data_IF_973413034549
#
_entry.id   IF_973413034549
#
_cell.length_a   1.000
_cell.length_b   1.000
_cell.length_c   1.000
_cell.angle_alpha   90.00
_cell.angle_beta   90.00
_cell.angle_gamma   90.00
#
_symmetry.space_group_name_H-M   'P 1'
#
loop_
_entity.id
_entity.type
_entity.pdbx_description
1 polymer ?
2 non-polymer ?
3 non-polymer ?
4 water ?
#
# COMPACT_ATOMS: atom_id res chain seq x y z
N UNK A 51 -19.98 12.28 6.98
CA UNK A 51 -21.10 11.99 6.05
C UNK A 51 -22.39 11.46 6.71
N UNK A 52 -23.50 11.53 5.98
CA UNK A 52 -24.80 10.97 6.39
C UNK A 52 -25.05 9.65 5.65
N UNK A 53 -25.53 8.61 6.35
CA UNK A 53 -25.75 7.30 5.73
C UNK A 53 -27.17 6.76 5.65
N UNK A 54 -27.44 5.98 4.60
CA UNK A 54 -28.75 5.41 4.36
C UNK A 54 -28.63 3.90 4.14
N UNK A 55 -29.54 3.14 4.76
CA UNK A 55 -29.67 1.68 4.54
C UNK A 55 -28.34 0.97 4.86
N UNK A 56 -27.79 1.31 6.02
CA UNK A 56 -26.59 0.67 6.48
C UNK A 56 -26.87 -0.77 6.93
N UNK A 57 -26.03 -1.70 6.48
CA UNK A 57 -26.08 -3.12 6.85
C UNK A 57 -24.65 -3.59 7.17
N UNK A 58 -24.49 -4.34 8.25
CA UNK A 58 -23.19 -4.91 8.64
C UNK A 58 -23.13 -6.42 8.43
N UNK A 59 -22.06 -6.88 7.81
CA UNK A 59 -21.74 -8.32 7.81
C UNK A 59 -20.28 -8.50 7.52
N UNK A 60 -19.74 -9.55 8.11
CA UNK A 60 -18.38 -9.97 7.86
C UNK A 60 -17.40 -8.84 8.13
N UNK A 61 -17.70 -8.02 9.12
CA UNK A 61 -16.81 -6.90 9.50
C UNK A 61 -16.85 -5.70 8.60
N UNK A 62 -17.82 -5.68 7.68
CA UNK A 62 -17.99 -4.60 6.72
C UNK A 62 -19.32 -3.90 6.97
N UNK A 63 -19.36 -2.65 6.56
CA UNK A 63 -20.60 -1.88 6.48
C UNK A 63 -20.88 -1.56 5.03
N UNK A 64 -22.08 -1.89 4.58
CA UNK A 64 -22.58 -1.47 3.31
C UNK A 64 -23.56 -0.35 3.58
N UNK A 65 -23.31 0.81 3.00
CA UNK A 65 -24.14 2.00 3.28
C UNK A 65 -24.12 2.95 2.11
N UNK A 66 -25.25 3.65 1.90
CA UNK A 66 -25.29 4.66 0.85
C UNK A 66 -24.95 6.04 1.41
N UNK A 67 -24.04 6.70 0.74
CA UNK A 67 -23.60 8.04 1.15
C UNK A 67 -23.65 8.94 -0.07
N UNK A 68 -24.45 10.00 0.02
CA UNK A 68 -24.56 10.96 -1.07
C UNK A 68 -24.84 10.29 -2.41
N UNK A 69 -25.78 9.33 -2.37
CA UNK A 69 -26.25 8.64 -3.57
C UNK A 69 -25.37 7.52 -4.10
N UNK A 70 -24.29 7.17 -3.40
CA UNK A 70 -23.41 6.08 -3.84
C UNK A 70 -23.27 5.06 -2.72
N UNK A 71 -23.22 3.80 -3.10
CA UNK A 71 -23.04 2.73 -2.14
C UNK A 71 -21.55 2.53 -1.87
N UNK A 72 -21.25 2.44 -0.59
CA UNK A 72 -19.91 2.10 -0.15
C UNK A 72 -19.92 0.77 0.60
N UNK A 73 -18.80 0.05 0.52
CA UNK A 73 -18.47 -1.04 1.42
C UNK A 73 -17.24 -0.56 2.18
N UNK A 74 -17.35 -0.53 3.52
CA UNK A 74 -16.30 -0.01 4.42
C UNK A 74 -15.97 -1.01 5.48
N UNK A 75 -14.69 -1.35 5.57
CA UNK A 75 -14.25 -2.32 6.58
C UNK A 75 -14.17 -1.59 7.94
N UNK A 76 -14.82 -2.16 8.94
CA UNK A 76 -14.80 -1.62 10.28
C UNK A 76 -13.51 -2.07 10.98
N UNK A 77 -12.99 -1.20 11.84
CA UNK A 77 -11.69 -1.42 12.45
C UNK A 77 -11.83 -1.61 13.95
N UNK A 78 -11.09 -2.58 14.49
CA UNK A 78 -11.13 -2.88 15.93
C UNK A 78 -9.96 -2.37 16.74
N UNK A 79 -8.94 -1.85 16.08
CA UNK A 79 -7.78 -1.31 16.78
C UNK A 79 -6.66 -2.33 16.98
N UNK A 80 -5.62 -1.90 17.68
CA UNK A 80 -4.42 -2.71 17.92
C UNK A 80 -3.21 -1.83 18.08
N UNK A 81 -2.30 -2.28 18.94
CA UNK A 81 -1.16 -1.45 19.27
C UNK A 81 0.00 -1.56 18.29
N UNK A 82 0.03 -2.61 17.46
CA UNK A 82 1.11 -2.83 16.52
C UNK A 82 2.45 -3.07 17.16
N UNK A 83 2.46 -3.57 18.39
CA UNK A 83 3.72 -3.75 19.08
C UNK A 83 4.64 -4.76 18.41
N UNK A 84 4.07 -5.85 17.93
CA UNK A 84 4.88 -6.86 17.24
C UNK A 84 5.51 -6.26 16.00
N UNK A 85 4.70 -5.64 15.17
CA UNK A 85 5.18 -4.99 13.95
C UNK A 85 6.34 -4.03 14.27
N UNK A 86 6.15 -3.15 15.24
CA UNK A 86 7.21 -2.18 15.55
C UNK A 86 8.48 -2.91 15.98
N UNK A 87 8.35 -3.95 16.79
CA UNK A 87 9.52 -4.71 17.22
C UNK A 87 10.24 -5.36 16.05
N UNK A 88 9.50 -5.87 15.08
CA UNK A 88 10.10 -6.47 13.91
C UNK A 88 10.83 -5.44 13.05
N UNK A 89 10.21 -4.31 12.83
CA UNK A 89 10.89 -3.22 12.09
C UNK A 89 12.15 -2.80 12.81
N UNK A 90 12.08 -2.70 14.13
CA UNK A 90 13.25 -2.27 14.91
C UNK A 90 14.40 -3.28 14.73
N UNK A 91 14.05 -4.55 14.74
CA UNK A 91 15.03 -5.62 14.55
C UNK A 91 15.65 -5.54 13.16
N UNK A 92 14.79 -5.34 12.15
CA UNK A 92 15.28 -5.20 10.81
C UNK A 92 16.28 -4.05 10.75
N UNK A 93 15.93 -2.90 11.33
CA UNK A 93 16.80 -1.74 11.31
C UNK A 93 18.13 -2.03 12.01
N UNK A 94 18.07 -2.75 13.14
CA UNK A 94 19.33 -3.10 13.83
C UNK A 94 20.23 -3.95 12.90
N UNK A 95 19.62 -4.85 12.15
CA UNK A 95 20.34 -5.76 11.23
C UNK A 95 20.97 -5.05 10.04
N UNK A 96 20.30 -4.01 9.51
CA UNK A 96 20.86 -3.30 8.37
C UNK A 96 21.79 -2.16 8.76
N UNK A 97 21.64 -1.62 9.97
CA UNK A 97 22.57 -0.65 10.50
C UNK A 97 22.28 0.78 10.10
N UNK A 98 23.18 1.66 10.54
CA UNK A 98 22.97 3.10 10.38
C UNK A 98 23.02 3.61 8.96
N UNK A 99 23.71 2.89 8.07
CA UNK A 99 23.87 3.39 6.71
C UNK A 99 22.70 3.17 5.75
N UNK A 100 21.68 2.43 6.20
CA UNK A 100 20.49 2.19 5.42
C UNK A 100 19.38 2.89 6.15
N UNK A 101 18.67 3.80 5.47
CA UNK A 101 17.52 4.48 6.09
C UNK A 101 16.31 3.61 5.92
N UNK A 102 15.60 3.40 7.04
CA UNK A 102 14.39 2.57 7.06
C UNK A 102 13.23 3.47 7.45
N UNK A 103 12.18 3.42 6.63
CA UNK A 103 11.02 4.28 6.76
C UNK A 103 9.79 3.40 7.01
N UNK A 104 8.83 3.94 7.75
CA UNK A 104 7.58 3.27 8.03
C UNK A 104 6.42 4.18 7.60
N UNK A 106 2.39 3.47 7.63
CA UNK A 106 1.19 2.71 7.85
C UNK A 106 0.01 3.60 7.54
N UNK A 107 -0.88 3.12 6.69
CA UNK A 107 -1.98 3.97 6.22
C UNK A 107 -3.33 3.35 6.57
N UNK A 108 -4.34 4.21 6.76
CA UNK A 108 -5.65 3.71 7.11
C UNK A 108 -6.40 3.25 5.87
N UNK A 109 -7.49 2.54 6.11
CA UNK A 109 -8.47 2.24 5.10
C UNK A 109 -9.55 3.34 5.14
N UNK A 110 -10.50 3.24 4.22
CA UNK A 110 -11.44 4.35 4.00
C UNK A 110 -12.23 4.77 5.23
N UNK A 111 -12.49 3.82 6.13
CA UNK A 111 -13.28 4.08 7.30
C UNK A 111 -12.68 5.11 8.24
N UNK A 112 -11.39 5.38 8.12
CA UNK A 112 -10.83 6.47 8.92
C UNK A 112 -11.45 7.83 8.58
N UNK A 113 -11.88 7.98 7.33
CA UNK A 113 -12.34 9.26 6.83
C UNK A 113 -13.80 9.36 6.43
N UNK A 114 -14.38 8.25 5.98
CA UNK A 114 -15.68 8.26 5.32
C UNK A 114 -16.83 7.54 6.02
N UNK A 115 -16.60 7.04 7.22
CA UNK A 115 -17.68 6.40 7.97
C UNK A 115 -18.72 7.44 8.30
N UNK A 116 -20.01 7.13 8.02
CA UNK A 116 -21.01 8.14 8.25
C UNK A 116 -21.33 8.31 9.71
N UNK A 117 -22.09 9.36 9.98
CA UNK A 117 -22.46 9.67 11.35
C UNK A 117 -23.24 8.52 11.97
N UNK A 118 -22.99 8.30 13.27
CA UNK A 118 -23.71 7.28 13.99
C UNK A 118 -23.05 5.92 14.07
N UNK A 119 -21.89 5.74 13.42
CA UNK A 119 -21.22 4.45 13.46
C UNK A 119 -19.98 4.44 14.31
N UNK A 120 -19.74 5.51 15.08
CA UNK A 120 -18.56 5.66 15.93
C UNK A 120 -18.37 4.46 16.88
N UNK A 121 -19.47 3.91 17.39
CA UNK A 121 -19.38 2.80 18.34
C UNK A 121 -18.94 1.46 17.69
N UNK A 122 -18.89 1.43 16.36
CA UNK A 122 -18.52 0.24 15.61
C UNK A 122 -17.16 0.34 14.93
N UNK A 123 -16.41 1.39 15.21
CA UNK A 123 -15.14 1.59 14.54
C UNK A 123 -14.15 2.29 15.46
N UNK A 124 -12.98 1.69 15.59
CA UNK A 124 -11.88 2.21 16.40
C UNK A 124 -11.06 3.17 15.53
N UNK A 125 -10.18 3.93 16.16
CA UNK A 125 -9.34 4.90 15.48
C UNK A 125 -8.12 4.30 14.80
N UNK A 126 -8.07 4.42 13.48
CA UNK A 126 -6.86 4.06 12.76
C UNK A 126 -5.68 4.90 13.23
N UNK A 127 -5.90 6.20 13.44
CA UNK A 127 -4.83 7.13 13.87
C UNK A 127 -4.17 6.64 15.13
N UNK A 128 -4.97 6.16 16.08
CA UNK A 128 -4.39 5.71 17.36
C UNK A 128 -3.41 4.55 17.14
N UNK A 129 -3.74 3.62 16.26
CA UNK A 129 -2.82 2.50 15.99
C UNK A 129 -1.57 2.96 15.29
N UNK A 130 -1.75 3.86 14.33
CA UNK A 130 -0.61 4.41 13.62
C UNK A 130 0.35 5.17 14.59
N UNK A 131 -0.25 5.92 15.49
CA UNK A 131 0.53 6.60 16.53
C UNK A 131 1.27 5.62 17.43
N UNK A 132 0.56 4.57 17.87
CA UNK A 132 1.17 3.58 18.76
C UNK A 132 2.42 2.96 18.13
N UNK A 133 2.30 2.58 16.85
CA UNK A 133 3.42 2.05 16.11
C UNK A 133 4.57 3.07 16.06
N UNK A 134 4.25 4.31 15.68
CA UNK A 134 5.28 5.36 15.56
C UNK A 134 6.04 5.56 16.87
N UNK A 135 5.33 5.45 17.97
CA UNK A 135 5.90 5.70 19.29
C UNK A 135 6.85 4.58 19.70
N UNK A 136 6.72 3.40 19.08
CA UNK A 136 7.53 2.24 19.46
C UNK A 136 8.72 2.04 18.55
N UNK A 137 8.84 2.86 17.50
CA UNK A 137 9.95 2.72 16.54
C UNK A 137 11.23 3.27 17.12
N UNK A 138 12.34 2.60 16.76
CA UNK A 138 13.69 3.00 17.15
C UNK A 138 14.54 3.10 15.88
N UNK A 139 14.98 4.32 15.57
CA UNK A 139 15.80 4.62 14.40
C UNK A 139 15.16 4.23 13.06
N UNK A 140 13.84 4.29 13.05
CA UNK A 140 13.04 4.10 11.84
C UNK A 140 12.29 5.41 11.63
N UNK A 141 12.33 5.93 10.42
CA UNK A 141 11.71 7.23 10.11
C UNK A 141 10.22 7.06 9.82
N UNK A 142 9.39 7.72 10.60
CA UNK A 142 7.95 7.59 10.41
C UNK A 142 7.48 8.60 9.40
N UNK A 143 6.66 8.15 8.47
CA UNK A 143 6.08 9.02 7.46
C UNK A 143 4.57 9.16 7.77
N UNK A 144 4.08 10.39 7.85
CA UNK A 144 2.69 10.64 8.21
C UNK A 144 1.77 10.60 6.99
N UNK A 145 1.57 9.38 6.51
CA UNK A 145 0.63 9.12 5.41
C UNK A 145 -0.79 9.45 5.81
N UNK A 146 -1.14 9.19 7.06
CA UNK A 146 -2.48 9.51 7.56
C UNK A 146 -2.85 10.97 7.32
N UNK A 147 -1.95 11.87 7.70
CA UNK A 147 -2.20 13.28 7.54
C UNK A 147 -2.22 13.68 6.08
N UNK A 148 -1.40 13.03 5.27
CA UNK A 148 -1.36 13.35 3.85
C UNK A 148 -2.71 13.03 3.20
N UNK A 149 -3.29 11.91 3.56
CA UNK A 149 -4.57 11.52 2.98
C UNK A 149 -5.70 12.38 3.52
N UNK A 150 -5.65 12.67 4.81
CA UNK A 150 -6.70 13.44 5.49
C UNK A 150 -6.90 14.78 4.76
N UNK A 151 -5.82 15.32 4.21
CA UNK A 151 -5.90 16.63 3.52
C UNK A 151 -6.57 16.59 2.13
N UNK A 152 -6.95 15.41 1.65
CA UNK A 152 -7.44 15.24 0.30
C UNK A 152 -8.70 14.42 0.22
N UNK A 153 -9.44 14.39 1.32
CA UNK A 153 -10.64 13.53 1.40
C UNK A 153 -11.79 13.98 0.48
N UNK A 154 -11.79 15.24 0.02
CA UNK A 154 -12.77 15.65 -0.97
C UNK A 154 -12.52 15.11 -2.36
N UNK A 155 -11.32 14.54 -2.58
CA UNK A 155 -10.95 13.96 -3.82
C UNK A 155 -11.26 12.45 -3.85
N UNK A 156 -11.13 11.82 -5.01
CA UNK A 156 -11.47 10.40 -5.17
C UNK A 156 -10.22 9.57 -4.85
N UNK A 157 -9.89 9.58 -3.56
CA UNK A 157 -8.65 8.97 -3.08
C UNK A 157 -8.83 7.51 -2.65
N UNK A 158 -10.07 7.15 -2.33
CA UNK A 158 -10.39 5.77 -1.95
C UNK A 158 -11.48 5.21 -2.85
N UNK A 159 -11.41 3.92 -3.12
CA UNK A 159 -12.51 3.28 -3.84
C UNK A 159 -13.68 3.06 -2.89
N UNK A 160 -14.89 2.94 -3.45
CA UNK A 160 -16.07 2.60 -2.71
C UNK A 160 -16.25 1.07 -2.61
N UNK A 161 -15.71 0.32 -3.57
CA UNK A 161 -16.03 -1.10 -3.70
C UNK A 161 -14.82 -2.04 -3.56
N UNK A 162 -13.69 -1.48 -3.16
CA UNK A 162 -12.46 -2.26 -3.02
C UNK A 162 -11.81 -2.03 -1.68
N UNK A 163 -10.94 -2.95 -1.29
CA UNK A 163 -10.19 -2.83 -0.06
C UNK A 163 -9.23 -1.66 -0.09
N UNK A 164 -8.75 -1.35 -1.30
CA UNK A 164 -7.65 -0.45 -1.48
C UNK A 164 -8.07 0.98 -1.81
N UNK A 165 -7.15 1.88 -1.53
CA UNK A 165 -7.22 3.24 -2.05
C UNK A 165 -7.21 3.23 -3.58
N UNK A 166 -7.66 4.34 -4.15
CA UNK A 166 -7.40 4.60 -5.55
C UNK A 166 -5.93 4.99 -5.69
N UNK A 167 -5.39 4.86 -6.90
CA UNK A 167 -4.03 5.33 -7.14
C UNK A 167 -3.83 6.78 -6.71
N UNK A 168 -4.84 7.64 -6.79
CA UNK A 168 -4.66 9.04 -6.34
C UNK A 168 -4.32 9.09 -4.84
N UNK A 169 -4.99 8.25 -4.05
CA UNK A 169 -4.68 8.16 -2.62
C UNK A 169 -3.24 7.72 -2.43
N UNK A 170 -2.85 6.69 -3.17
CA UNK A 170 -1.48 6.17 -3.06
C UNK A 170 -0.48 7.24 -3.45
N UNK A 171 -0.81 8.09 -4.43
CA UNK A 171 0.07 9.18 -4.80
C UNK A 171 0.35 10.12 -3.64
N UNK A 172 -0.69 10.49 -2.90
CA UNK A 172 -0.46 11.40 -1.76
C UNK A 172 0.42 10.77 -0.69
N UNK A 173 0.28 9.47 -0.45
CA UNK A 173 1.14 8.79 0.49
C UNK A 173 2.56 8.69 -0.05
N UNK A 174 2.70 8.35 -1.34
CA UNK A 174 4.01 8.29 -1.96
C UNK A 174 4.69 9.65 -1.89
N UNK A 175 3.90 10.70 -2.12
CA UNK A 175 4.43 12.06 -2.05
C UNK A 175 4.98 12.39 -0.67
N UNK A 176 4.28 11.96 0.35
CA UNK A 176 4.74 12.23 1.72
C UNK A 176 6.08 11.52 1.99
N UNK A 177 6.17 10.27 1.53
CA UNK A 177 7.42 9.52 1.69
C UNK A 177 8.57 10.13 0.93
N UNK A 178 8.31 10.45 -0.34
CA UNK A 178 9.35 11.00 -1.20
C UNK A 178 9.86 12.35 -0.70
N UNK A 179 8.98 13.11 -0.05
CA UNK A 179 9.38 14.40 0.53
C UNK A 179 10.36 14.14 1.69
N UNK A 181 12.14 11.51 2.13
CA UNK A 181 13.34 10.88 1.56
C UNK A 181 14.20 11.85 0.72
N UNK A 182 13.75 13.09 0.57
CA UNK A 182 14.44 14.13 -0.19
C UNK A 182 14.56 13.89 -1.71
N UNK A 183 13.59 13.16 -2.26
CA UNK A 183 13.49 12.93 -3.70
C UNK A 183 12.02 13.13 -4.09
N UNK A 184 11.54 14.36 -4.02
CA UNK A 184 10.10 14.60 -4.19
C UNK A 184 9.52 14.17 -5.52
N UNK A 185 8.25 13.76 -5.49
CA UNK A 185 7.52 13.35 -6.68
C UNK A 185 7.29 14.54 -7.62
N UNK A 186 7.08 14.19 -8.88
CA UNK A 186 6.60 15.15 -9.86
C UNK A 186 5.10 15.31 -9.71
N UNK A 187 4.61 16.37 -10.35
CA UNK A 187 3.21 16.64 -10.46
C UNK A 187 2.48 15.50 -11.18
N UNK A 188 1.24 15.21 -10.75
CA UNK A 188 0.47 14.17 -11.42
C UNK A 188 0.21 14.47 -12.90
N UNK A 189 0.21 15.75 -13.26
CA UNK A 189 0.03 16.13 -14.66
C UNK A 189 1.15 15.66 -15.58
N UNK A 190 2.29 15.29 -15.02
CA UNK A 190 3.40 14.77 -15.82
C UNK A 190 3.21 13.30 -16.20
N UNK A 191 2.23 12.65 -15.56
CA UNK A 191 1.96 11.24 -15.82
C UNK A 191 0.88 11.13 -16.91
N UNK A 192 0.81 9.97 -17.56
CA UNK A 192 -0.29 9.63 -18.47
C UNK A 192 -1.39 8.99 -17.66
N UNK A 193 -2.57 9.58 -17.74
CA UNK A 193 -3.72 9.09 -17.01
C UNK A 193 -4.44 8.03 -17.84
N UNK A 194 -4.77 6.94 -17.17
CA UNK A 194 -5.51 5.84 -17.75
C UNK A 194 -6.73 5.53 -16.85
N UNK A 195 -7.80 5.06 -17.46
CA UNK A 195 -9.05 4.86 -16.77
C UNK A 195 -9.67 3.50 -17.07
N UNK A 196 -10.12 2.83 -16.02
CA UNK A 196 -10.86 1.57 -16.13
C UNK A 196 -12.23 1.82 -15.52
N UNK A 197 -13.27 1.71 -16.34
CA UNK A 197 -14.61 1.89 -15.87
C UNK A 197 -15.19 0.55 -15.42
N UNK A 198 -16.20 0.63 -14.57
CA UNK A 198 -16.93 -0.56 -14.14
C UNK A 198 -16.13 -1.48 -13.23
N UNK A 199 -15.32 -0.90 -12.36
CA UNK A 199 -14.53 -1.68 -11.42
C UNK A 199 -15.32 -2.00 -10.14
N UNK A 200 -15.56 -3.28 -9.91
CA UNK A 200 -16.15 -3.74 -8.66
C UNK A 200 -15.05 -4.55 -7.99
N UNK A 201 -14.60 -4.08 -6.86
CA UNK A 201 -13.46 -4.64 -6.18
C UNK A 201 -13.82 -5.69 -5.15
N UNK A 202 -12.91 -5.84 -4.18
CA UNK A 202 -13.03 -6.88 -3.17
C UNK A 202 -14.22 -6.74 -2.25
N UNK A 204 -17.22 -6.63 -2.99
CA UNK A 204 -18.35 -7.49 -3.42
C UNK A 204 -18.25 -8.81 -2.64
N UNK A 205 -17.09 -9.47 -2.70
CA UNK A 205 -16.88 -10.70 -1.95
C UNK A 205 -16.93 -10.47 -0.43
N UNK A 206 -16.26 -9.41 0.05
CA UNK A 206 -16.15 -9.20 1.51
C UNK A 206 -17.52 -8.94 2.15
N UNK A 207 -18.47 -8.37 1.42
CA UNK A 207 -19.81 -8.12 1.94
C UNK A 207 -20.75 -9.31 1.70
N UNK A 208 -20.16 -10.46 1.41
CA UNK A 208 -20.90 -11.69 1.14
C UNK A 208 -21.80 -11.51 -0.09
N UNK A 209 -21.21 -10.91 -1.12
CA UNK A 209 -21.82 -10.68 -2.41
C UNK A 209 -23.10 -9.84 -2.34
N UNK A 210 -23.01 -8.71 -1.63
CA UNK A 210 -24.12 -7.76 -1.57
C UNK A 210 -24.25 -7.08 -2.95
N UNK A 211 -25.41 -7.25 -3.58
CA UNK A 211 -25.64 -6.75 -4.94
C UNK A 211 -25.55 -5.24 -5.04
N UNK A 212 -25.76 -4.55 -3.93
CA UNK A 212 -25.66 -3.08 -3.95
C UNK A 212 -24.26 -2.64 -4.34
N UNK A 213 -23.25 -3.44 -3.95
CA UNK A 213 -21.87 -3.13 -4.29
C UNK A 213 -21.64 -3.33 -5.77
N UNK A 214 -22.11 -4.47 -6.29
CA UNK A 214 -21.89 -4.79 -7.72
C UNK A 214 -22.59 -3.79 -8.62
N UNK A 215 -23.69 -3.24 -8.14
CA UNK A 215 -24.50 -2.33 -8.92
C UNK A 215 -24.03 -0.88 -8.91
N UNK A 216 -22.94 -0.60 -8.19
CA UNK A 216 -22.41 0.78 -8.11
C UNK A 216 -20.86 0.76 -8.26
N UNK A 217 -20.39 0.38 -9.44
CA UNK A 217 -18.97 0.26 -9.63
C UNK A 217 -18.19 1.56 -9.53
N UNK A 218 -16.93 1.42 -9.16
CA UNK A 218 -15.99 2.53 -9.18
C UNK A 218 -15.46 2.79 -10.58
N UNK A 219 -14.89 3.97 -10.73
CA UNK A 219 -14.02 4.25 -11.84
C UNK A 219 -12.62 4.19 -11.26
N UNK A 220 -11.77 3.38 -11.85
CA UNK A 220 -10.42 3.23 -11.42
C UNK A 220 -9.49 4.01 -12.33
N UNK A 221 -8.80 4.99 -11.74
CA UNK A 221 -7.90 5.85 -12.52
C UNK A 221 -6.50 5.62 -12.05
N UNK A 222 -5.60 5.36 -13.00
CA UNK A 222 -4.19 5.17 -12.67
C UNK A 222 -3.31 6.00 -13.58
N UNK A 223 -2.02 6.00 -13.30
CA UNK A 223 -1.11 6.99 -13.85
C UNK A 223 0.23 6.38 -14.18
N UNK A 224 0.70 6.63 -15.40
CA UNK A 224 1.96 6.08 -15.84
C UNK A 224 3.01 7.20 -15.81
N UNK A 225 4.13 6.95 -15.13
CA UNK A 225 5.09 8.04 -14.97
C UNK A 225 5.86 8.34 -16.24
N UNK A 226 6.47 9.51 -16.24
CA UNK A 226 7.21 10.01 -17.41
C UNK A 226 8.64 9.48 -17.54
N UNK A 227 9.23 9.05 -16.43
CA UNK A 227 10.60 8.55 -16.44
C UNK A 227 10.67 7.15 -17.03
N UNK A 228 11.65 6.93 -17.91
CA UNK A 228 11.82 5.61 -18.51
C UNK A 228 12.31 4.62 -17.45
N UNK A 229 11.88 3.38 -17.59
CA UNK A 229 12.31 2.31 -16.66
C UNK A 229 12.17 0.94 -17.36
N UNK A 230 12.80 -0.06 -16.74
CA UNK A 230 12.66 -1.46 -17.12
C UNK A 230 12.44 -2.28 -15.86
N UNK A 231 11.40 -3.11 -15.85
CA UNK A 231 11.14 -4.00 -14.73
C UNK A 231 11.55 -5.41 -15.09
N UNK A 232 12.08 -6.13 -14.10
CA UNK A 232 12.44 -7.56 -14.23
C UNK A 232 11.68 -8.31 -13.14
N UNK A 233 11.00 -9.37 -13.54
CA UNK A 233 10.21 -10.18 -12.64
C UNK A 233 10.98 -11.40 -12.13
N UNK A 234 10.92 -11.59 -10.83
CA UNK A 234 11.63 -12.64 -10.12
C UNK A 234 10.67 -13.47 -9.26
N UNK A 235 11.11 -14.67 -8.94
CA UNK A 235 10.39 -15.51 -8.01
C UNK A 235 10.63 -14.94 -6.61
N UNK A 236 9.97 -15.54 -5.62
CA UNK A 236 10.08 -15.08 -4.23
C UNK A 236 11.41 -15.42 -3.56
N UNK A 237 12.23 -16.24 -4.22
CA UNK A 237 13.61 -16.44 -3.78
C UNK A 237 14.61 -15.71 -4.72
N UNK A 238 14.10 -14.69 -5.42
CA UNK A 238 14.88 -13.81 -6.27
C UNK A 238 15.67 -14.52 -7.38
N UNK A 239 14.98 -15.42 -8.09
CA UNK A 239 15.51 -16.03 -9.28
C UNK A 239 14.68 -15.48 -10.43
N UNK A 240 15.35 -15.12 -11.53
CA UNK A 240 14.65 -14.56 -12.68
C UNK A 240 13.57 -15.54 -13.13
N UNK A 241 12.37 -15.02 -13.33
CA UNK A 241 11.23 -15.82 -13.69
C UNK A 241 11.20 -15.96 -15.20
N UNK A 242 11.53 -17.15 -15.65
CA UNK A 242 11.67 -17.46 -17.08
C UNK A 242 10.39 -17.28 -17.90
N UNK A 243 9.23 -17.38 -17.26
CA UNK A 243 7.96 -17.11 -17.95
C UNK A 243 7.82 -15.66 -18.41
N UNK A 244 8.55 -14.76 -17.75
CA UNK A 244 8.38 -13.33 -18.01
C UNK A 244 9.62 -12.64 -18.50
N UNK A 245 10.55 -13.41 -19.06
CA UNK A 245 11.82 -12.88 -19.56
C UNK A 245 11.67 -11.68 -20.49
N UNK A 246 10.60 -11.64 -21.29
CA UNK A 246 10.41 -10.56 -22.25
C UNK A 246 9.42 -9.47 -21.78
N UNK A 247 8.98 -9.53 -20.53
CA UNK A 247 7.99 -8.62 -20.04
C UNK A 247 8.63 -7.64 -19.04
N UNK A 248 8.55 -6.35 -19.34
CA UNK A 248 9.31 -5.36 -18.56
C UNK A 248 8.54 -4.14 -18.11
N UNK A 249 7.22 -4.20 -18.14
CA UNK A 249 6.37 -3.13 -17.62
C UNK A 249 5.88 -3.51 -16.23
N UNK A 250 5.59 -2.50 -15.42
CA UNK A 250 4.89 -2.74 -14.15
C UNK A 250 3.38 -2.70 -14.32
N UNK A 251 2.88 -2.36 -15.51
CA UNK A 251 1.45 -2.30 -15.76
C UNK A 251 1.04 -3.50 -16.56
N UNK A 252 0.13 -4.28 -15.99
CA UNK A 252 -0.30 -5.53 -16.56
C UNK A 252 -1.76 -5.41 -16.96
N UNK A 253 -2.09 -5.80 -18.18
CA UNK A 253 -3.50 -5.76 -18.64
C UNK A 253 -4.37 -6.71 -17.84
N UNK A 254 -5.54 -6.21 -17.46
CA UNK A 254 -6.49 -6.95 -16.66
C UNK A 254 -7.91 -6.70 -17.10
N UNK A 255 -8.78 -7.67 -16.82
CA UNK A 255 -10.19 -7.34 -16.97
C UNK A 255 -10.57 -6.28 -15.90
N UNK A 256 -11.71 -5.64 -16.05
CA UNK A 256 -12.17 -4.59 -15.11
C UNK A 256 -12.15 -5.05 -13.65
N UNK A 257 -12.61 -6.28 -13.38
CA UNK A 257 -12.59 -6.82 -12.00
C UNK A 257 -11.17 -6.90 -11.40
N UNK A 258 -10.17 -7.04 -12.26
CA UNK A 258 -8.79 -7.13 -11.84
C UNK A 258 -8.05 -5.81 -11.86
N UNK A 259 -8.77 -4.69 -11.86
CA UNK A 259 -8.12 -3.40 -12.02
C UNK A 259 -6.96 -3.18 -11.09
N UNK A 260 -7.13 -3.54 -9.82
CA UNK A 260 -6.02 -3.27 -8.86
C UNK A 260 -4.78 -4.08 -9.17
N UNK A 261 -4.97 -5.24 -9.83
CA UNK A 261 -3.86 -6.09 -10.22
C UNK A 261 -3.13 -5.55 -11.46
N UNK A 262 -3.60 -4.43 -12.02
CA UNK A 262 -2.82 -3.72 -13.03
C UNK A 262 -1.37 -3.51 -12.56
N UNK A 263 -1.17 -3.26 -11.27
CA UNK A 263 0.17 -3.05 -10.72
C UNK A 263 0.88 -4.39 -10.47
N UNK A 265 0.63 -7.27 -11.64
CA UNK A 265 -0.11 -8.51 -11.81
C UNK A 265 -0.50 -9.33 -10.59
N UNK A 266 -0.06 -8.92 -9.43
CA UNK A 266 -0.25 -9.76 -8.24
C UNK A 266 0.90 -9.59 -7.29
N UNK A 267 0.89 -10.40 -6.22
CA UNK A 267 1.84 -10.21 -5.13
C UNK A 267 2.93 -11.24 -4.94
N UNK A 268 2.74 -12.47 -5.45
CA UNK A 268 3.69 -13.56 -5.15
C UNK A 268 4.90 -13.56 -6.09
N UNK A 269 5.73 -12.55 -5.93
CA UNK A 269 6.87 -12.32 -6.79
C UNK A 269 7.72 -11.22 -6.14
N UNK A 270 8.88 -11.02 -6.72
CA UNK A 270 9.72 -9.86 -6.43
C UNK A 270 9.95 -9.17 -7.75
N UNK A 271 9.82 -7.84 -7.74
CA UNK A 271 10.01 -7.07 -8.96
C UNK A 271 11.17 -6.10 -8.77
N UNK A 272 12.11 -6.09 -9.71
CA UNK A 272 13.20 -5.14 -9.71
C UNK A 272 12.93 -4.14 -10.82
N UNK A 273 13.05 -2.86 -10.47
CA UNK A 273 12.80 -1.76 -11.43
C UNK A 273 14.07 -0.93 -11.51
N UNK A 274 14.55 -0.70 -12.73
CA UNK A 274 15.73 0.14 -13.00
C UNK A 274 15.18 1.31 -13.79
N UNK A 275 15.49 2.52 -13.35
CA UNK A 275 14.97 3.73 -14.01
C UNK A 275 16.06 4.57 -14.63
N UNK A 276 15.63 5.56 -15.40
CA UNK A 276 16.54 6.51 -16.01
C UNK A 276 17.07 7.59 -15.07
N UNK A 277 16.60 7.63 -13.82
CA UNK A 277 17.06 8.59 -12.85
C UNK A 277 18.23 7.99 -12.09
N UNK A 278 19.43 8.29 -12.54
CA UNK A 278 20.64 7.71 -11.99
C UNK A 278 21.17 8.48 -10.79
N UNK A 279 20.36 8.51 -9.74
CA UNK A 279 20.71 9.28 -8.58
C UNK A 279 21.34 8.48 -7.41
N UNK A 280 21.64 7.21 -7.66
CA UNK A 280 22.23 6.34 -6.67
C UNK A 280 21.34 5.89 -5.55
N UNK A 281 20.06 6.33 -5.55
CA UNK A 281 19.12 5.93 -4.50
C UNK A 281 18.44 4.63 -4.92
N UNK A 282 18.55 3.62 -4.06
CA UNK A 282 18.04 2.28 -4.36
C UNK A 282 17.10 1.89 -3.24
N UNK A 283 15.83 1.75 -3.58
CA UNK A 283 14.77 1.55 -2.61
C UNK A 283 14.32 0.11 -2.63
N UNK A 284 14.11 -0.44 -1.44
CA UNK A 284 13.41 -1.71 -1.32
C UNK A 284 12.13 -1.43 -0.55
N UNK A 285 11.01 -1.90 -1.09
CA UNK A 285 9.71 -1.76 -0.47
C UNK A 285 9.25 -3.11 0.04
N UNK A 286 8.89 -3.15 1.30
CA UNK A 286 8.29 -4.32 1.91
C UNK A 286 6.87 -3.93 2.24
N UNK A 287 5.93 -4.58 1.59
CA UNK A 287 4.56 -4.10 1.62
C UNK A 287 3.52 -5.20 1.76
N UNK A 288 2.30 -4.75 2.03
CA UNK A 288 1.10 -5.53 1.78
C UNK A 288 0.47 -4.96 0.49
N UNK A 289 -0.71 -5.39 0.12
CA UNK A 289 -1.21 -5.00 -1.18
C UNK A 289 -1.48 -3.49 -1.36
N UNK A 290 -1.61 -2.72 -0.27
CA UNK A 290 -1.75 -1.25 -0.42
C UNK A 290 -0.51 -0.69 -1.11
N UNK A 291 0.65 -1.26 -0.79
CA UNK A 291 1.88 -0.77 -1.38
C UNK A 291 1.99 -0.86 -2.88
N UNK A 292 1.23 -1.78 -3.48
CA UNK A 292 1.32 -2.00 -4.91
C UNK A 292 1.10 -0.72 -5.67
N UNK A 293 0.10 0.06 -5.24
CA UNK A 293 -0.28 1.29 -5.96
C UNK A 293 0.67 2.44 -5.74
N UNK A 294 1.55 2.33 -4.76
CA UNK A 294 2.56 3.37 -4.53
C UNK A 294 3.68 3.29 -5.55
N UNK A 295 3.95 2.09 -6.06
CA UNK A 295 5.15 1.85 -6.88
C UNK A 295 5.30 2.75 -8.08
N UNK A 296 4.21 2.97 -8.86
CA UNK A 296 4.35 3.85 -10.02
C UNK A 296 4.89 5.26 -9.67
N UNK A 297 4.61 5.70 -8.45
CA UNK A 297 4.98 7.06 -8.00
C UNK A 297 6.38 7.15 -7.47
N UNK A 298 7.13 6.05 -7.49
CA UNK A 298 8.54 6.08 -7.07
C UNK A 298 9.53 6.07 -8.23
N UNK A 299 9.03 5.75 -9.43
CA UNK A 299 9.88 5.56 -10.61
C UNK A 299 10.67 6.82 -10.96
N UNK A 300 10.04 7.99 -10.80
CA UNK A 300 10.70 9.23 -11.13
C UNK A 300 11.80 9.57 -10.11
N UNK A 301 11.76 8.99 -8.91
CA UNK A 301 12.57 9.45 -7.76
C UNK A 301 13.76 8.57 -7.35
N UNK A 302 13.81 7.33 -7.85
CA UNK A 302 14.81 6.37 -7.45
C UNK A 302 15.44 5.73 -8.67
N UNK A 303 16.73 5.37 -8.55
CA UNK A 303 17.47 4.68 -9.59
C UNK A 303 17.04 3.21 -9.70
N UNK A 304 16.84 2.57 -8.55
CA UNK A 304 16.35 1.18 -8.53
C UNK A 304 15.31 1.06 -7.46
N UNK A 305 14.31 0.22 -7.75
CA UNK A 305 13.25 -0.10 -6.81
C UNK A 305 13.07 -1.59 -6.79
N UNK A 306 13.10 -2.16 -5.60
CA UNK A 306 12.79 -3.58 -5.40
C UNK A 306 11.48 -3.67 -4.65
N UNK A 307 10.54 -4.43 -5.19
CA UNK A 307 9.20 -4.51 -4.65
C UNK A 307 9.00 -5.93 -4.11
N UNK A 308 8.80 -6.02 -2.81
CA UNK A 308 8.67 -7.26 -2.09
C UNK A 308 7.44 -7.25 -1.20
N UNK A 309 6.79 -8.39 -1.09
CA UNK A 309 5.61 -8.54 -0.25
C UNK A 309 5.99 -9.30 1.02
N UNK A 310 5.59 -8.77 2.18
CA UNK A 310 5.93 -9.41 3.45
C UNK A 310 5.34 -10.81 3.62
N UNK A 311 4.32 -11.15 2.84
CA UNK A 311 3.71 -12.48 2.87
C UNK A 311 4.43 -13.54 2.02
N UNK A 312 5.22 -13.09 1.03
CA UNK A 312 5.78 -13.94 -0.03
C UNK A 312 7.24 -13.57 -0.28
N UNK A 313 8.10 -14.01 0.61
CA UNK A 313 9.49 -13.61 0.55
C UNK A 313 10.27 -14.74 1.13
N UNK A 314 11.08 -15.37 0.29
CA UNK A 314 11.79 -16.57 0.69
C UNK A 314 13.30 -16.43 0.80
N UNK A 315 13.71 -15.28 1.32
CA UNK A 315 15.08 -14.96 1.55
C UNK A 315 15.23 -14.34 2.93
N UNK A 316 16.47 -13.99 3.29
CA UNK A 316 16.76 -13.26 4.53
C UNK A 316 16.95 -11.78 4.17
N UNK A 317 16.00 -10.97 4.56
CA UNK A 317 15.93 -9.58 4.08
C UNK A 317 17.19 -8.73 4.32
N UNK A 318 17.81 -8.84 5.50
CA UNK A 318 18.99 -7.98 5.69
C UNK A 318 20.10 -8.28 4.67
N UNK A 319 20.28 -9.55 4.32
CA UNK A 319 21.27 -9.92 3.32
C UNK A 319 20.83 -9.47 1.92
N UNK A 320 19.54 -9.55 1.62
CA UNK A 320 19.02 -9.03 0.36
C UNK A 320 19.34 -7.52 0.20
N UNK A 321 19.17 -6.75 1.27
CA UNK A 321 19.51 -5.32 1.26
C UNK A 321 20.99 -5.12 0.95
N UNK A 322 21.84 -5.87 1.65
CA UNK A 322 23.28 -5.73 1.52
C UNK A 322 23.75 -6.13 0.12
N UNK A 323 23.24 -7.25 -0.35
CA UNK A 323 23.67 -7.79 -1.65
C UNK A 323 23.30 -6.87 -2.82
N UNK A 324 22.17 -6.18 -2.71
CA UNK A 324 21.70 -5.32 -3.77
C UNK A 324 21.99 -3.83 -3.63
N UNK A 325 22.78 -3.46 -2.63
CA UNK A 325 23.22 -2.07 -2.47
C UNK A 325 22.09 -1.11 -2.12
N UNK A 326 21.08 -1.65 -1.44
CA UNK A 326 19.93 -0.87 -1.03
C UNK A 326 20.31 0.24 -0.07
N UNK A 327 19.82 1.46 -0.33
CA UNK A 327 20.09 2.66 0.48
C UNK A 327 18.90 3.08 1.36
N UNK A 328 17.70 2.72 0.93
CA UNK A 328 16.45 3.13 1.57
C UNK A 328 15.50 1.92 1.57
N UNK A 329 14.83 1.73 2.70
CA UNK A 329 13.83 0.66 2.83
C UNK A 329 12.54 1.30 3.30
N UNK A 330 11.43 0.98 2.64
CA UNK A 330 10.12 1.44 3.06
C UNK A 330 9.25 0.24 3.41
N UNK A 331 8.73 0.24 4.63
CA UNK A 331 7.69 -0.67 5.06
C UNK A 331 6.38 0.12 4.96
N UNK A 332 5.45 -0.39 4.16
CA UNK A 332 4.19 0.29 3.98
C UNK A 332 3.07 -0.71 3.83
N UNK A 334 -1.49 -1.24 5.15
CA UNK A 334 -2.63 -0.69 5.86
C UNK A 334 -2.59 -1.11 7.33
N UNK A 335 -3.41 -0.43 8.12
CA UNK A 335 -3.45 -0.66 9.55
C UNK A 335 -3.80 -2.10 9.90
N UNK A 336 -4.77 -2.68 9.20
CA UNK A 336 -5.17 -4.05 9.51
C UNK A 336 -3.97 -5.00 9.38
N UNK A 337 -3.12 -4.77 8.38
CA UNK A 337 -1.95 -5.60 8.20
C UNK A 337 -0.92 -5.37 9.30
N UNK A 338 -0.66 -4.11 9.64
CA UNK A 338 0.37 -3.81 10.62
C UNK A 338 0.00 -4.29 12.01
N UNK A 339 -1.28 -4.27 12.38
CA UNK A 339 -1.69 -4.68 13.72
C UNK A 339 -2.09 -6.15 13.85
N UNK A 340 -2.22 -6.82 12.71
CA UNK A 340 -2.74 -8.19 12.63
C UNK A 340 -1.72 -9.20 12.19
N UNK A 341 -2.23 -10.28 11.62
CA UNK A 341 -1.42 -11.43 11.24
C UNK A 341 -0.38 -11.13 10.15
N UNK A 342 -0.68 -10.23 9.22
CA UNK A 342 0.26 -9.99 8.14
C UNK A 342 1.63 -9.50 8.62
N UNK A 343 1.66 -8.74 9.71
CA UNK A 343 2.89 -8.24 10.23
C UNK A 343 3.81 -9.36 10.64
N UNK A 344 3.24 -10.51 11.01
CA UNK A 344 4.08 -11.63 11.43
C UNK A 344 4.96 -12.12 10.29
N UNK A 345 4.61 -11.75 9.05
CA UNK A 345 5.46 -12.12 7.91
C UNK A 345 6.82 -11.46 7.96
N UNK A 346 6.90 -10.33 8.63
CA UNK A 346 8.18 -9.67 8.76
C UNK A 346 9.09 -10.59 9.57
N UNK A 347 8.59 -11.12 10.69
CA UNK A 347 9.38 -12.01 11.55
C UNK A 347 9.63 -13.33 10.85
N UNK A 348 8.58 -13.91 10.27
CA UNK A 348 8.69 -15.28 9.75
C UNK A 348 9.31 -15.43 8.41
N UNK A 349 9.20 -14.36 7.60
CA UNK A 349 9.73 -14.39 6.24
C UNK A 349 10.96 -13.50 6.08
N UNK A 350 10.82 -12.22 6.41
CA UNK A 350 11.93 -11.30 6.21
C UNK A 350 13.10 -11.55 7.14
N UNK A 351 12.81 -11.89 8.39
CA UNK A 351 13.86 -12.04 9.39
C UNK A 351 14.30 -13.46 9.65
N UNK A 352 13.77 -14.42 8.90
CA UNK A 352 14.18 -15.84 8.99
C UNK A 352 15.30 -16.04 8.02
N UNK A 353 16.32 -16.76 8.47
CA UNK A 353 17.56 -16.95 7.71
C UNK A 353 17.31 -17.88 6.55
#
# INVERSE_FOLDING_TARGET
>A
GTDSKNESSLTESSATESKDNTKSDTTSDNSSASSESTVSSDESSSENKKPVGVDGVQTNGQLVVDIDGHTWGISLYGGGDGANYASYLNEFKEKVGSSVNVFNXVVPTAGAYYLPEGYEKYNASHRDSINSIANKLVNVINVDGYAALEAHTNEYIYTRTDHHWEPLGAYYAAKAFCEXAQVPVKELSTYKTETIEGFVGTXYAFTEYNERIKNDPDTFTYYIPSTDYTATYYTTDFKADEQFTQFHSIFVDQPASGAYSTFXGGDQKIVKIETANKNGRKLCIFKDSYGNAEVPFFIDSFEEIYVCDIRYFDLYAPDFIKDNGITDVLFTXCTFSAVGENAEGIKNNLLSK
#
